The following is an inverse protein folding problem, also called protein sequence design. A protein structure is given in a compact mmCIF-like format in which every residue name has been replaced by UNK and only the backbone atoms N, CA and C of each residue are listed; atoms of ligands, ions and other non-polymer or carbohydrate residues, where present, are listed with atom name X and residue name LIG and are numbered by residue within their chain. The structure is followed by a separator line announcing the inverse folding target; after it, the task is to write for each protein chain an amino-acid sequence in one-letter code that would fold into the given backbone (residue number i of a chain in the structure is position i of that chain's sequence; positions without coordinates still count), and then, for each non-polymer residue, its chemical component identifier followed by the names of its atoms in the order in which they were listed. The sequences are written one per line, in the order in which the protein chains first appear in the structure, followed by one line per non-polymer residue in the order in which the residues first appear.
data_IF_096094036303
#
_entry.id   IF_096094036303
#
_cell.length_a   1.000
_cell.length_b   1.000
_cell.length_c   1.000
_cell.angle_alpha   90.00
_cell.angle_beta   90.00
_cell.angle_gamma   90.00
#
_symmetry.space_group_name_H-M   'P 1'
#
loop_
_entity.id
_entity.type
_entity.pdbx_description
1 polymer ?
#
# COMPACT_ATOMS: atom_id res chain seq x y z
N UNK A 1 -8.87 -49.09 66.77
CA UNK A 1 -9.46 -48.78 65.03
C UNK A 1 -9.34 -47.68 64.29
N UNK A 2 -8.88 -46.87 64.37
CA UNK A 2 -8.92 -45.33 63.44
C UNK A 2 -9.13 -45.31 61.87
N UNK A 3 -9.70 -44.45 61.89
CA UNK A 3 -9.93 -44.39 60.07
C UNK A 3 -9.13 -43.77 59.76
N UNK A 4 -8.07 -44.30 58.31
CA UNK A 4 -7.32 -44.55 57.45
C UNK A 4 -8.10 -43.04 56.85
N UNK A 5 -7.13 -41.47 56.84
CA UNK A 5 -7.35 -40.84 56.22
C UNK A 5 -6.75 -41.06 54.65
N UNK A 6 -7.31 -41.86 53.74
CA UNK A 6 -6.98 -41.94 52.24
C UNK A 6 -7.17 -40.48 51.62
N UNK A 7 -6.50 -39.11 52.16
CA UNK A 7 -6.47 -38.26 51.23
C UNK A 7 -5.15 -38.73 50.46
N UNK A 8 -5.67 -38.89 49.27
CA UNK A 8 -5.15 -38.84 47.81
C UNK A 8 -4.16 -37.68 47.45
N UNK A 9 -2.92 -37.61 47.33
CA UNK A 9 -1.70 -36.28 47.49
C UNK A 9 -2.39 -35.49 46.34
N UNK A 10 -3.39 -34.85 45.52
CA UNK A 10 -4.05 -34.40 44.70
C UNK A 10 -3.04 -33.01 44.59
N UNK A 11 -2.90 -32.63 45.48
CA UNK A 11 -1.86 -31.54 45.95
C UNK A 11 -0.91 -31.22 45.79
N UNK A 12 -0.18 -32.46 45.74
CA UNK A 12 1.22 -32.64 44.68
C UNK A 12 1.43 -32.27 43.37
N UNK A 13 0.54 -32.97 42.55
CA UNK A 13 0.26 -32.93 41.47
C UNK A 13 -0.11 -31.37 41.00
N UNK A 14 -1.06 -30.88 41.67
CA UNK A 14 -1.29 -29.18 40.90
C UNK A 14 -0.30 -28.72 40.83
N UNK A 15 0.60 -27.83 41.50
CA UNK A 15 1.38 -27.02 41.25
C UNK A 15 2.45 -27.64 39.90
N UNK A 16 2.51 -28.79 39.45
CA UNK A 16 3.54 -29.30 38.08
C UNK A 16 2.69 -29.15 37.32
N UNK A 17 1.77 -29.40 37.22
CA UNK A 17 0.39 -29.67 36.43
C UNK A 17 0.39 -27.56 36.19
N UNK A 18 0.17 -27.09 36.94
CA UNK A 18 0.05 -25.57 36.39
C UNK A 18 0.99 -24.68 35.92
N UNK A 19 2.41 -25.15 36.11
CA UNK A 19 3.18 -24.99 35.47
C UNK A 19 3.29 -25.70 34.58
N UNK A 20 3.82 -26.77 33.72
CA UNK A 20 3.51 -26.94 32.74
C UNK A 20 2.43 -26.48 31.64
N UNK A 21 0.98 -26.08 32.15
CA UNK A 21 0.25 -25.67 31.67
C UNK A 21 0.52 -24.13 31.00
N UNK A 22 1.07 -23.58 31.96
CA UNK A 22 1.24 -21.99 31.95
C UNK A 22 2.38 -22.18 30.92
N UNK A 23 3.52 -22.90 31.09
CA UNK A 23 4.21 -23.16 29.60
C UNK A 23 4.05 -23.67 28.61
N UNK A 24 3.25 -24.35 28.39
CA UNK A 24 2.35 -24.76 27.32
C UNK A 24 1.70 -23.57 26.29
N UNK A 25 1.16 -22.62 27.31
CA UNK A 25 0.19 -21.55 26.77
C UNK A 25 1.04 -20.89 26.36
N UNK A 26 2.15 -20.26 26.78
CA UNK A 26 3.33 -19.29 26.84
C UNK A 26 3.70 -19.91 25.56
N UNK A 27 4.71 -21.19 24.98
CA UNK A 27 4.75 -21.47 23.75
C UNK A 27 3.71 -21.22 22.35
N UNK A 28 2.83 -21.80 23.02
CA UNK A 28 1.14 -21.82 21.89
C UNK A 28 1.19 -20.42 21.61
N UNK A 29 1.23 -19.11 22.37
CA UNK A 29 1.13 -17.60 22.39
C UNK A 29 2.34 -17.12 21.65
N UNK A 30 3.69 -17.67 22.13
CA UNK A 30 5.09 -17.53 20.89
C UNK A 30 4.91 -17.98 19.42
N UNK A 31 4.62 -19.25 19.61
CA UNK A 31 4.55 -19.85 17.93
C UNK A 31 3.11 -19.06 16.94
N UNK A 32 1.75 -18.55 17.49
CA UNK A 32 0.67 -18.34 17.12
C UNK A 32 1.21 -16.17 16.46
N UNK A 33 2.03 -15.68 17.17
CA UNK A 33 2.92 -14.94 17.48
C UNK A 33 3.90 -14.73 15.98
N UNK A 34 4.70 -15.77 16.02
CA UNK A 34 5.91 -15.98 14.99
C UNK A 34 4.68 -15.99 13.61
N UNK A 35 3.82 -16.89 13.88
CA UNK A 35 2.91 -16.96 12.70
C UNK A 35 2.43 -15.96 11.97
N UNK A 36 2.24 -15.41 12.79
CA UNK A 36 1.37 -13.91 12.48
C UNK A 36 2.37 -12.59 11.52
N UNK A 37 3.92 -13.21 11.87
CA UNK A 37 4.86 -11.94 11.68
C UNK A 37 5.45 -12.25 10.67
N UNK A 38 5.30 -13.77 10.11
CA UNK A 38 5.61 -14.64 9.06
C UNK A 38 4.93 -14.29 7.57
N UNK A 39 3.87 -13.27 7.52
CA UNK A 39 3.47 -13.27 6.62
C UNK A 39 4.28 -12.42 5.75
N UNK A 40 4.83 -12.85 4.60
CA UNK A 40 6.07 -12.34 3.46
C UNK A 40 5.06 -10.92 3.03
N UNK A 41 5.88 -10.25 3.07
CA UNK A 41 5.58 -8.87 2.88
C UNK A 41 5.39 -8.75 1.34
N UNK A 42 4.19 -8.92 0.66
CA UNK A 42 4.15 -9.26 -0.68
C UNK A 42 4.22 -7.42 -1.41
N UNK A 43 4.16 -6.79 -1.17
CA UNK A 43 4.60 -5.42 -1.52
C UNK A 43 5.99 -4.64 -0.78
N UNK A 44 6.91 -5.06 -1.84
CA UNK A 44 8.28 -4.79 -1.63
C UNK A 44 8.74 -3.07 -1.19
N UNK A 45 8.38 -2.42 -2.62
CA UNK A 45 8.72 -1.56 -2.93
C UNK A 45 7.41 -0.21 -3.19
N UNK A 46 7.37 0.49 -2.44
CA UNK A 46 6.24 1.87 -3.15
C UNK A 46 6.92 3.08 -3.01
N UNK A 47 6.41 3.56 -4.07
CA UNK A 47 6.86 5.69 -4.43
C UNK A 47 6.00 5.74 -5.26
N UNK A 48 5.41 6.98 -4.44
CA UNK A 48 4.86 8.25 -5.00
C UNK A 48 5.42 9.54 -5.24
N UNK A 49 5.25 9.78 -6.77
CA UNK A 49 5.87 10.61 -7.02
C UNK A 49 7.26 10.64 -7.54
N UNK A 50 8.38 11.86 -7.55
CA UNK A 50 9.78 12.05 -7.84
C UNK A 50 9.81 12.46 -6.28
N UNK A 51 11.44 12.17 -6.43
CA UNK A 51 12.10 12.68 -5.35
C UNK A 51 11.81 14.32 -5.11
N UNK A 52 11.75 15.27 -6.01
CA UNK A 52 10.90 16.40 -5.63
C UNK A 52 10.20 16.28 -5.20
N UNK A 53 8.86 16.06 -5.76
CA UNK A 53 7.37 16.35 -6.15
C UNK A 53 7.17 15.45 -4.60
N UNK A 54 7.41 14.63 -3.72
CA UNK A 54 6.85 13.61 -2.86
C UNK A 54 5.21 12.98 -3.06
N UNK A 55 4.95 12.54 -3.90
CA UNK A 55 3.27 12.24 -4.14
C UNK A 55 2.73 13.62 -4.53
N UNK A 56 2.91 14.51 -4.82
CA UNK A 56 2.46 16.03 -4.90
C UNK A 56 2.10 16.20 -6.45
N UNK A 57 1.19 16.49 -6.99
CA UNK A 57 0.84 16.42 -8.43
C UNK A 57 -0.17 17.54 -8.79
N UNK A 58 -0.46 18.37 -9.83
CA UNK A 58 -0.90 19.41 -9.96
C UNK A 58 -1.60 19.30 -11.49
N UNK A 59 -2.74 18.43 -11.74
CA UNK A 59 -3.01 18.32 -13.04
C UNK A 59 -3.97 19.66 -14.13
N UNK A 60 -3.51 20.27 -14.31
CA UNK A 60 -3.05 21.79 -14.38
C UNK A 60 -3.09 22.52 -16.15
N UNK A 61 -2.39 20.94 -16.74
CA UNK A 61 -1.72 21.22 -18.04
C UNK A 61 -0.90 21.90 -18.62
N UNK A 62 -0.06 22.31 -17.86
CA UNK A 62 1.37 23.02 -17.59
C UNK A 62 2.35 22.31 -18.09
N UNK A 63 2.08 20.95 -18.12
CA UNK A 63 3.08 19.95 -18.28
C UNK A 63 4.30 19.71 -16.93
N UNK A 64 3.78 20.62 -15.99
CA UNK A 64 4.47 19.90 -15.20
C UNK A 64 3.73 19.53 -13.94
N UNK A 65 4.30 17.86 -13.34
CA UNK A 65 3.37 17.36 -11.99
C UNK A 65 2.12 17.25 -13.34
N UNK A 66 1.36 17.23 -13.74
CA UNK A 66 0.35 17.01 -14.50
C UNK A 66 -0.12 15.65 -13.86
N UNK A 67 0.34 14.58 -13.77
CA UNK A 67 -0.06 13.15 -13.62
C UNK A 67 0.73 12.63 -11.79
N UNK A 68 0.14 12.24 -11.01
CA UNK A 68 0.73 11.75 -9.74
C UNK A 68 0.99 10.20 -10.46
N UNK A 69 2.23 10.23 -9.97
CA UNK A 69 2.90 8.60 -10.84
C UNK A 69 2.92 7.51 -8.95
N UNK A 70 2.50 6.55 -9.46
CA UNK A 70 2.70 5.53 -8.57
C UNK A 70 3.55 4.47 -9.09
N UNK A 71 4.94 4.32 -8.32
CA UNK A 71 5.54 3.13 -8.80
C UNK A 71 5.87 1.63 -7.11
N UNK A 72 5.87 0.74 -8.42
CA UNK A 72 5.81 -0.15 -7.37
C UNK A 72 6.10 -1.50 -7.40
N UNK A 73 6.79 -2.58 -6.61
CA UNK A 73 7.11 -3.78 -6.52
C UNK A 73 6.41 -4.75 -5.89
N UNK A 74 6.22 -6.21 -6.38
CA UNK A 74 5.72 -7.12 -5.41
C UNK A 74 6.43 -8.35 -5.39
N UNK A 75 6.87 -8.59 -4.44
CA UNK A 75 7.54 -10.21 -3.93
C UNK A 75 6.59 -11.69 -4.61
N UNK A 76 5.41 -11.52 -5.03
CA UNK A 76 4.64 -12.69 -5.63
C UNK A 76 4.00 -12.21 -6.69
N UNK A 77 4.26 -13.32 -7.84
CA UNK A 77 3.85 -12.70 -9.40
C UNK A 77 1.89 -13.13 -8.78
N UNK A 78 1.14 -12.09 -9.28
CA UNK A 78 -0.55 -12.47 -8.74
C UNK A 78 -1.25 -11.59 -9.74
N UNK A 79 -2.49 -11.59 -10.10
CA UNK A 79 -3.29 -10.89 -11.08
C UNK A 79 -3.74 -9.87 -9.79
N UNK A 80 -3.90 -8.56 -10.19
CA UNK A 80 -4.91 -7.61 -9.18
C UNK A 80 -5.45 -6.19 -9.97
N UNK A 81 -6.32 -5.85 -9.51
CA UNK A 81 -6.26 -4.30 -9.70
C UNK A 81 -5.56 -3.55 -8.86
N UNK A 82 -5.49 -2.65 -10.06
CA UNK A 82 -4.69 -1.26 -9.19
C UNK A 82 -5.87 0.09 -8.82
N UNK A 83 -5.85 0.50 -7.86
CA UNK A 83 -6.80 1.44 -7.87
C UNK A 83 -6.41 2.68 -6.56
N UNK A 84 -6.92 3.54 -6.76
CA UNK A 84 -6.71 4.75 -6.56
C UNK A 84 -7.80 5.12 -5.23
N UNK A 85 -7.71 5.08 -4.12
CA UNK A 85 -8.75 5.10 -2.85
C UNK A 85 -8.55 6.37 -2.23
N UNK A 86 -9.55 7.55 -1.75
CA UNK A 86 -9.79 8.42 -1.21
C UNK A 86 -9.23 8.24 0.54
N UNK A 87 -9.05 8.84 1.47
CA UNK A 87 -8.96 8.39 3.00
C UNK A 87 -9.71 7.89 4.06
N UNK A 88 -10.76 7.67 3.31
CA UNK A 88 -12.13 6.96 3.29
C UNK A 88 -12.24 5.64 3.21
N UNK A 89 -11.24 5.35 2.00
CA UNK A 89 -11.09 3.97 1.40
C UNK A 89 -12.33 3.71 0.43
N UNK A 90 -12.70 4.83 -0.15
CA UNK A 90 -13.77 4.28 -1.11
C UNK A 90 -13.07 4.73 -2.58
N UNK A 91 -13.44 4.01 -3.32
CA UNK A 91 -12.73 3.99 -4.70
C UNK A 91 -12.97 4.99 -5.60
N UNK A 92 -12.18 5.86 -6.03
CA UNK A 92 -11.84 7.40 -6.79
C UNK A 92 -11.43 6.53 -8.50
N UNK A 93 -10.58 5.83 -8.64
CA UNK A 93 -10.39 5.52 -9.87
C UNK A 93 -9.58 3.95 -9.71
N UNK A 94 -10.01 2.96 -10.69
CA UNK A 94 -9.31 1.99 -11.16
C UNK A 94 -8.09 2.26 -12.16
N UNK A 95 -7.04 2.46 -12.11
CA UNK A 95 -5.63 2.89 -12.99
C UNK A 95 -5.55 0.98 -13.96
N UNK A 96 -5.62 0.18 -13.07
CA UNK A 96 -5.49 -1.32 -14.15
C UNK A 96 -6.73 -2.57 -13.39
N UNK A 97 -7.47 -2.63 -14.48
CA UNK A 97 -8.05 -3.81 -14.10
C UNK A 97 -7.71 -5.22 -14.57
N UNK A 98 -7.54 -6.34 -13.36
CA UNK A 98 -7.05 -7.99 -14.04
C UNK A 98 -5.73 -7.60 -14.45
N UNK A 99 -4.51 -6.88 -14.03
CA UNK A 99 -3.56 -7.21 -14.45
C UNK A 99 -2.45 -7.92 -13.81
N UNK A 100 -1.75 -8.64 -14.63
CA UNK A 100 -0.74 -9.62 -13.85
C UNK A 100 0.68 -8.64 -14.04
N UNK A 101 0.45 -8.76 -12.50
CA UNK A 101 1.53 -8.57 -12.06
C UNK A 101 2.82 -9.20 -11.41
N UNK A 102 3.99 -9.46 -12.28
CA UNK A 102 5.09 -10.27 -12.14
C UNK A 102 6.10 -10.34 -10.96
N UNK A 103 6.41 -10.56 -9.87
CA UNK A 103 7.32 -10.83 -8.86
C UNK A 103 8.83 -9.93 -9.09
N UNK A 104 9.24 -9.35 -8.65
CA UNK A 104 10.53 -8.37 -8.99
C UNK A 104 10.41 -7.28 -9.81
N UNK A 105 9.18 -6.89 -10.43
CA UNK A 105 8.97 -6.22 -11.49
C UNK A 105 8.77 -5.02 -11.06
N UNK A 106 9.26 -3.98 -11.39
CA UNK A 106 8.74 -2.64 -10.98
C UNK A 106 7.17 -2.50 -11.90
N UNK A 107 6.59 -2.12 -11.19
CA UNK A 107 5.37 -1.41 -12.24
C UNK A 107 4.88 -0.01 -11.87
N UNK A 108 4.98 1.08 -13.31
CA UNK A 108 4.35 2.21 -13.47
C UNK A 108 3.01 2.60 -13.51
N UNK A 109 2.40 3.48 -12.59
CA UNK A 109 0.97 4.05 -12.93
C UNK A 109 1.03 5.42 -12.78
N UNK A 110 0.17 6.18 -13.74
CA UNK A 110 -0.03 7.74 -13.91
C UNK A 110 -1.15 8.09 -13.62
N UNK A 111 -1.33 8.76 -12.49
CA UNK A 111 -3.39 9.27 -12.70
C UNK A 111 -3.13 10.71 -12.87
N UNK A 112 -3.83 11.19 -13.59
CA UNK A 112 -4.88 12.09 -14.26
C UNK A 112 -5.59 13.03 -13.09
N UNK A 113 -5.53 12.59 -12.06
CA UNK A 113 -6.70 13.12 -10.87
C UNK A 113 -7.92 13.12 -11.29
N UNK A 114 -8.49 12.37 -12.07
CA UNK A 114 -9.67 12.28 -12.24
C UNK A 114 -10.12 10.74 -11.55
N UNK A 115 -11.46 10.89 -11.55
CA UNK A 115 -12.34 9.59 -10.95
C UNK A 115 -12.75 8.97 -12.29
N UNK A 116 -13.09 7.60 -12.24
CA UNK A 116 -13.68 6.64 -13.23
C UNK A 116 -14.71 6.93 -14.17
N UNK A 117 -15.48 8.42 -13.36
CA UNK A 117 -16.81 8.79 -13.91
C UNK A 117 -15.79 9.91 -15.08
N UNK A 118 -14.56 10.35 -14.93
CA UNK A 118 -14.22 11.38 -15.91
C UNK A 118 -14.46 12.74 -14.93
N UNK A 119 -15.05 12.78 -14.06
CA UNK A 119 -14.57 13.80 -12.98
C UNK A 119 -13.29 14.60 -12.12
N UNK A 120 -13.05 15.58 -12.30
CA UNK A 120 -12.21 16.15 -11.54
C UNK A 120 -12.33 15.94 -10.05
N UNK A 121 -11.26 14.91 -9.37
CA UNK A 121 -11.45 14.64 -8.00
C UNK A 121 -11.10 15.76 -7.01
N UNK A 122 -11.37 15.90 -5.96
CA UNK A 122 -10.99 16.63 -5.00
C UNK A 122 -9.75 16.95 -4.87
N UNK A 123 -9.10 18.45 -4.19
CA UNK A 123 -8.24 18.55 -3.51
C UNK A 123 -7.61 17.67 -2.51
N UNK A 124 -6.83 17.29 -2.58
CA UNK A 124 -6.47 16.04 -0.97
C UNK A 124 -5.26 15.02 -1.33
N UNK A 125 -5.25 14.19 0.27
CA UNK A 125 -4.60 12.79 -0.36
C UNK A 125 -5.31 11.73 -0.67
N UNK A 126 -4.59 10.80 -1.55
CA UNK A 126 -5.26 9.63 -1.88
C UNK A 126 -4.51 8.64 -1.68
N UNK A 127 -4.81 7.36 -0.82
CA UNK A 127 -3.99 6.19 -1.50
C UNK A 127 -3.71 4.88 -2.06
N UNK A 128 -2.98 4.37 -2.57
CA UNK A 128 -3.22 3.25 -3.45
C UNK A 128 -3.83 1.98 -2.88
N UNK A 129 -4.29 0.92 -3.56
CA UNK A 129 -5.13 0.16 -3.03
C UNK A 129 -4.89 -1.26 -4.35
N UNK A 130 -4.35 -1.93 -4.00
CA UNK A 130 -3.61 -3.28 -4.64
C UNK A 130 -4.37 -4.37 -4.18
N UNK A 131 -5.71 -4.70 -5.26
CA UNK A 131 -6.77 -6.19 -4.66
C UNK A 131 -6.32 -7.20 -5.49
N UNK A 132 -5.75 -7.77 -4.97
CA UNK A 132 -4.88 -9.12 -5.02
C UNK A 132 -6.11 -10.17 -5.43
N UNK A 133 -6.09 -10.24 -6.66
CA UNK A 133 -7.58 -11.80 -6.66
C UNK A 133 -6.69 -12.83 -6.66
N UNK A 134 -5.52 -13.51 -6.62
CA UNK A 134 -5.25 -14.54 -6.90
C UNK A 134 -4.89 -15.07 -5.21
N UNK A 135 -4.63 -14.19 -3.91
CA UNK A 135 -4.63 -14.04 -2.90
C UNK A 135 -5.80 -13.78 -2.12
N UNK A 136 -6.72 -12.93 -2.62
CA UNK A 136 -8.45 -12.70 -2.16
C UNK A 136 -7.50 -11.63 -1.01
N UNK A 137 -6.67 -10.82 -1.45
CA UNK A 137 -5.93 -9.62 -0.54
C UNK A 137 -6.30 -8.26 -1.26
N UNK A 138 -6.61 -7.83 0.09
CA UNK A 138 -6.49 -5.98 -0.17
C UNK A 138 -5.43 -4.91 0.43
N UNK A 139 -4.27 -4.52 -0.44
CA UNK A 139 -3.10 -4.05 0.31
C UNK A 139 -3.27 -2.62 -0.26
N UNK A 140 -3.34 -1.63 1.13
CA UNK A 140 -2.95 -0.47 1.06
C UNK A 140 -1.23 -0.25 1.94
N UNK A 141 -0.59 0.23 1.04
CA UNK A 141 0.85 0.57 1.35
C UNK A 141 0.59 1.96 1.86
N UNK A 142 1.81 2.15 3.20
CA UNK A 142 1.35 3.54 3.36
C UNK A 142 2.09 4.70 2.69
N UNK A 143 1.67 6.04 2.60
CA UNK A 143 1.86 6.67 1.46
C UNK A 143 1.14 7.09 0.88
N UNK A 144 0.83 8.36 -0.44
CA UNK A 144 0.23 8.34 -1.05
C UNK A 144 0.60 9.51 -2.14
N UNK A 145 -0.47 9.81 -3.11
CA UNK A 145 -0.84 10.96 -3.71
C UNK A 145 -1.12 12.46 -2.84
N UNK A 146 -0.81 13.71 -3.50
CA UNK A 146 -1.46 14.35 -2.74
C UNK A 146 -1.33 15.39 -4.36
N UNK A 147 -3.19 15.16 -4.88
CA UNK A 147 -3.69 16.19 -5.42
C UNK A 147 -3.73 17.66 -4.99
N UNK A 148 -3.06 18.77 -5.85
CA UNK A 148 -3.58 20.22 -6.09
C UNK A 148 -4.69 20.26 -6.75
N UNK A 149 -5.37 20.97 -6.44
CA UNK A 149 -6.28 21.53 -7.91
C UNK A 149 -5.69 23.06 -7.88
N UNK A 150 -5.63 23.43 -9.30
CA UNK A 150 -5.48 24.86 -10.06
C UNK A 150 -6.02 25.19 -11.25
N UNK A 151 -6.16 26.03 -11.69
CA UNK A 151 -7.05 26.81 -13.19
C UNK A 151 -5.98 26.34 -14.13
N UNK A 152 -7.02 25.94 -15.12
CA UNK A 152 -6.08 25.34 -16.04
C UNK A 152 -4.74 25.83 -16.86
N UNK A 153 -4.09 25.91 -17.16
CA UNK A 153 -3.03 27.12 -17.77
C UNK A 153 -3.61 27.18 -19.42
N UNK A 154 -3.94 28.17 -19.90
CA UNK A 154 -4.55 28.75 -20.94
C UNK A 154 -3.64 28.24 -22.25
N UNK A 155 -1.84 28.58 -21.95
CA UNK A 155 -1.03 28.49 -22.65
C UNK A 155 -0.63 26.94 -23.02
N UNK A 156 -1.17 25.96 -22.11
CA UNK A 156 -0.97 24.28 -22.12
C UNK A 156 0.55 24.06 -22.08
N UNK A 157 1.27 23.09 -22.74
CA UNK A 157 2.00 22.91 -22.66
C UNK A 157 3.11 23.12 -23.97
N UNK A 158 2.50 24.06 -25.00
CA UNK A 158 3.28 24.68 -26.04
C UNK A 158 3.94 26.14 -25.77
N UNK A 159 4.05 26.53 -24.56
CA UNK A 159 4.74 27.32 -24.17
C UNK A 159 6.26 26.96 -23.57
N UNK A 160 6.71 25.33 -22.90
CA UNK A 160 7.87 25.56 -22.57
C UNK A 160 8.73 24.72 -23.89
N UNK A 161 8.16 24.46 -24.77
CA UNK A 161 8.79 24.23 -26.08
C UNK A 161 9.44 25.29 -26.79
N UNK A 162 8.69 26.60 -26.92
CA UNK A 162 9.18 27.78 -27.49
C UNK A 162 10.56 28.46 -26.53
N UNK A 163 10.87 28.38 -25.28
CA UNK A 163 11.63 28.51 -24.53
C UNK A 163 12.57 27.78 -24.34
N UNK A 164 12.29 26.60 -25.46
CA UNK A 164 13.87 25.74 -25.10
C UNK A 164 14.54 25.85 -26.39
N UNK A 165 14.17 26.08 -26.80
CA UNK A 165 14.84 26.13 -28.63
C UNK A 165 15.82 27.45 -29.50
N UNK A 166 16.31 28.32 -28.10
CA UNK A 166 17.03 29.73 -28.27
C UNK A 166 18.52 29.73 -27.72
N UNK A 167 19.36 28.46 -27.65
CA UNK A 167 20.56 28.49 -27.62
C UNK A 167 21.04 27.49 -28.85
N UNK A 168 21.22 27.65 -29.80
CA UNK A 168 21.95 27.70 -31.10
C UNK A 168 22.61 28.91 -31.28
N UNK A 169 24.25 28.58 -31.02
CA UNK A 169 25.38 28.93 -31.76
C UNK A 169 25.38 30.97 -31.90
N UNK A 170 26.16 31.14 -31.33
CA UNK A 170 27.54 32.31 -32.06
C UNK A 170 28.74 32.15 -31.84
N UNK A 171 29.53 31.52 -32.87
CA UNK A 171 30.66 31.82 -33.08
C UNK A 171 32.06 31.80 -32.35
#
# INVERSE_FOLDING_TARGET
MGPRDDRLPLTRYLAPVAVALLVAATIGAFAYAQRLKREPLILDKVSFGTRKTHGAFTPNRDCVNDNGRIRFRITRSDRANVEVVDPDGRLVRVLGRDRFLKRYRFFVFHWDGRTDAGARAPSGRYKLELVLLGEDRDLTPGGGLRLHRAPRDPSGCRRKRASGGLRAGSS
#
